data_IF_215085230460
#
_entry.id   IF_215085230460
#
_cell.length_a   1.000
_cell.length_b   1.000
_cell.length_c   1.000
_cell.angle_alpha   90.00
_cell.angle_beta   90.00
_cell.angle_gamma   90.00
#
_symmetry.space_group_name_H-M   'P 1'
#
loop_
_entity.id
_entity.type
_entity.pdbx_description
1 polymer ?
#
# COMPACT_ATOMS: atom_id res chain seq x y z
N UNK A 1 4.66 53.95 -12.51
CA UNK A 1 3.59 54.74 -12.45
C UNK A 1 2.12 54.59 -11.93
N UNK A 2 1.40 54.90 -10.77
CA UNK A 2 0.00 54.86 -10.32
C UNK A 2 -0.35 53.74 -9.82
N UNK A 3 -0.87 53.22 -8.65
CA UNK A 3 -1.21 53.44 -7.69
C UNK A 3 -2.48 53.81 -7.90
N UNK A 4 -3.20 53.00 -7.12
CA UNK A 4 -4.52 53.11 -5.84
C UNK A 4 -4.75 52.16 -5.41
N UNK A 5 -4.52 52.10 -3.89
CA UNK A 5 -5.02 52.60 -2.70
C UNK A 5 -6.36 52.53 -2.09
N UNK A 6 -6.26 51.74 -1.49
CA UNK A 6 -6.95 51.44 0.17
C UNK A 6 -8.58 52.01 0.09
N UNK A 7 -9.18 51.07 1.32
CA UNK A 7 -10.32 51.56 2.45
C UNK A 7 -10.20 50.74 3.54
N UNK A 8 -10.28 50.84 4.50
CA UNK A 8 -10.33 49.72 5.92
C UNK A 8 -11.73 50.80 6.60
N UNK A 9 -12.67 49.57 6.47
CA UNK A 9 -13.42 50.21 7.76
C UNK A 9 -13.26 48.91 8.89
N UNK A 10 -13.01 49.75 9.97
CA UNK A 10 -12.90 48.84 11.18
C UNK A 10 -14.67 49.59 11.93
N UNK A 11 -15.31 48.34 12.49
CA UNK A 11 -16.63 48.67 13.13
C UNK A 11 -16.12 48.40 14.73
N UNK A 12 -16.43 49.32 15.66
CA UNK A 12 -16.09 48.94 16.97
C UNK A 12 -17.66 48.93 17.37
N UNK A 13 -17.80 47.26 18.48
CA UNK A 13 -18.46 47.50 18.71
C UNK A 13 -18.58 47.18 20.71
N UNK A 14 -19.36 48.38 20.96
CA UNK A 14 -19.64 48.71 22.41
C UNK A 14 -20.15 47.91 23.34
N UNK A 15 -19.95 47.55 24.26
CA UNK A 15 -20.91 46.65 25.42
C UNK A 15 -21.69 47.54 26.33
N UNK A 16 -22.40 47.12 26.82
CA UNK A 16 -23.39 48.09 27.83
C UNK A 16 -23.77 47.20 29.16
N UNK A 17 -23.46 47.84 30.37
CA UNK A 17 -23.04 47.08 31.60
C UNK A 17 -24.52 46.80 31.98
N UNK A 18 -23.82 46.12 33.61
CA UNK A 18 -24.51 44.99 33.86
C UNK A 18 -25.58 45.45 35.08
N UNK A 19 -26.28 44.70 35.30
CA UNK A 19 -28.16 44.77 35.99
C UNK A 19 -28.16 43.73 36.70
N UNK A 20 -27.88 43.47 38.53
CA UNK A 20 -28.13 42.12 38.74
C UNK A 20 -29.37 42.42 39.06
N UNK A 21 -30.13 41.08 39.06
CA UNK A 21 -31.44 40.80 40.12
C UNK A 21 -31.08 39.45 39.92
N UNK A 22 -30.94 38.72 41.35
CA UNK A 22 -31.72 37.86 42.24
C UNK A 22 -32.57 37.02 41.91
N UNK A 23 -33.30 35.46 41.40
CA UNK A 23 -34.04 35.30 41.30
C UNK A 23 -34.09 33.77 41.34
N UNK A 24 -33.87 33.18 42.97
CA UNK A 24 -34.28 31.30 43.40
C UNK A 24 -34.33 30.09 42.44
N UNK A 25 -33.30 29.04 42.69
CA UNK A 25 -33.26 28.24 42.46
C UNK A 25 -35.24 27.36 42.11
N UNK A 26 -34.93 26.95 40.76
CA UNK A 26 -36.20 25.63 40.95
C UNK A 26 -35.25 24.94 40.13
N UNK A 27 -35.17 23.30 40.67
CA UNK A 27 -34.41 22.42 40.41
C UNK A 27 -35.72 21.27 39.17
N UNK A 28 -35.18 21.48 37.87
CA UNK A 28 -35.46 20.87 37.00
C UNK A 28 -34.38 19.92 36.93
N UNK A 29 -35.21 18.23 37.24
CA UNK A 29 -33.97 17.65 36.96
C UNK A 29 -34.54 17.00 35.86
N UNK A 30 -33.32 17.42 34.50
CA UNK A 30 -33.24 16.55 33.16
C UNK A 30 -33.17 14.98 33.22
N UNK A 31 -34.72 14.73 33.08
CA UNK A 31 -34.91 13.06 33.00
C UNK A 31 -33.86 13.31 31.46
N UNK A 32 -32.81 12.69 31.47
CA UNK A 32 -32.01 11.81 30.42
C UNK A 32 -33.20 10.55 29.99
N UNK A 33 -33.54 11.34 28.68
CA UNK A 33 -34.33 9.82 27.97
C UNK A 33 -33.47 8.56 28.16
N UNK A 34 -33.96 7.64 29.16
CA UNK A 34 -33.74 6.27 29.06
C UNK A 34 -33.70 6.01 27.24
N UNK A 35 -32.43 5.07 26.95
CA UNK A 35 -32.37 4.89 25.45
C UNK A 35 -33.59 3.88 25.38
N UNK A 36 -34.21 4.20 24.24
CA UNK A 36 -35.32 3.47 23.86
C UNK A 36 -35.16 2.32 23.11
N UNK A 37 -35.27 1.22 24.08
CA UNK A 37 -35.33 0.06 23.71
C UNK A 37 -35.37 -0.34 22.07
N UNK A 38 -34.80 -0.79 21.52
CA UNK A 38 -34.83 -1.38 19.78
C UNK A 38 -35.94 -1.82 19.73
N UNK A 39 -36.83 -2.50 18.81
CA UNK A 39 -37.89 -3.59 18.71
C UNK A 39 -37.21 -4.48 18.15
N UNK A 40 -37.97 -5.54 18.83
CA UNK A 40 -37.81 -7.09 18.22
C UNK A 40 -37.05 -7.18 16.82
N UNK A 41 -36.23 -7.46 16.44
CA UNK A 41 -35.64 -7.82 14.85
C UNK A 41 -35.00 -6.69 14.68
N UNK A 42 -34.83 -5.26 15.28
CA UNK A 42 -33.90 -4.22 14.81
C UNK A 42 -32.44 -3.91 14.56
N UNK A 43 -31.78 -4.04 13.08
CA UNK A 43 -30.62 -3.58 13.56
C UNK A 43 -29.68 -2.85 14.54
N UNK A 44 -29.14 -3.05 15.08
CA UNK A 44 -28.88 -2.36 16.02
C UNK A 44 -27.29 -2.25 16.21
N UNK A 45 -26.72 -1.16 17.08
CA UNK A 45 -24.68 -0.58 16.92
C UNK A 45 -24.64 -2.24 18.21
N UNK A 46 -24.95 -2.20 19.11
CA UNK A 46 -24.48 -3.36 19.49
C UNK A 46 -24.39 -4.89 19.48
N UNK A 47 -25.31 -5.05 18.89
CA UNK A 47 -25.88 -6.76 17.82
C UNK A 47 -25.18 -7.11 16.79
N UNK A 48 -25.55 -6.24 15.77
CA UNK A 48 -25.09 -6.40 14.31
C UNK A 48 -23.75 -5.29 13.71
N UNK A 49 -23.61 -3.72 14.64
CA UNK A 49 -23.07 -3.09 13.44
C UNK A 49 -21.33 -3.44 14.13
N UNK A 50 -21.60 -3.35 15.75
CA UNK A 50 -20.09 -3.49 16.19
C UNK A 50 -19.42 -4.54 16.17
N UNK A 51 -19.90 -5.66 15.83
CA UNK A 51 -19.09 -6.85 15.19
C UNK A 51 -18.72 -6.89 14.00
N UNK A 52 -19.26 -6.32 13.02
CA UNK A 52 -18.88 -5.78 10.97
C UNK A 52 -17.56 -4.91 11.90
N UNK A 53 -17.68 -3.47 12.45
CA UNK A 53 -16.45 -2.40 12.52
C UNK A 53 -15.45 -3.07 13.19
N UNK A 54 -15.75 -3.87 14.06
CA UNK A 54 -14.19 -4.59 15.14
C UNK A 54 -13.86 -5.74 13.98
N UNK A 55 -14.32 -6.45 13.68
CA UNK A 55 -13.82 -7.21 12.52
C UNK A 55 -12.71 -6.43 11.41
N UNK A 56 -13.59 -5.91 10.78
CA UNK A 56 -12.66 -5.16 9.28
C UNK A 56 -12.56 -3.85 9.51
N UNK A 57 -12.72 -2.61 10.33
CA UNK A 57 -12.57 -1.56 10.30
C UNK A 57 -11.08 -1.00 11.66
N UNK A 58 -11.40 -1.30 12.63
CA UNK A 58 -10.82 -1.11 14.03
C UNK A 58 -9.59 -1.18 13.78
N UNK A 59 -8.80 -1.97 12.61
CA UNK A 59 -7.04 -2.85 12.84
C UNK A 59 -6.88 -0.99 12.14
N UNK A 60 -7.30 -0.95 11.50
CA UNK A 60 -7.18 1.36 11.34
C UNK A 60 -7.57 1.85 11.83
N UNK A 61 -9.02 1.77 12.52
CA UNK A 61 -9.50 2.92 12.48
C UNK A 61 -9.88 3.15 14.11
N UNK A 62 -8.54 3.28 14.85
CA UNK A 62 -8.39 3.48 16.10
C UNK A 62 -7.29 4.17 16.40
N UNK A 63 -7.77 5.63 17.40
CA UNK A 63 -6.46 6.44 18.07
C UNK A 63 -5.19 5.74 17.66
N UNK A 64 -3.92 6.17 17.29
CA UNK A 64 -2.77 6.14 16.34
C UNK A 64 -2.30 5.49 15.82
N UNK A 65 -3.54 5.16 15.09
CA UNK A 65 -3.23 4.37 13.40
C UNK A 65 -3.63 5.38 12.43
N UNK A 66 -3.36 4.64 11.13
CA UNK A 66 -3.27 5.55 9.75
C UNK A 66 -5.07 6.71 9.33
N UNK A 67 -5.72 5.63 9.75
CA UNK A 67 -7.13 6.10 9.98
C UNK A 67 -7.38 7.62 10.67
N UNK A 68 -7.91 8.53 9.83
CA UNK A 68 -8.22 9.99 10.26
C UNK A 68 -9.18 10.30 11.52
N UNK A 69 -9.79 9.06 11.38
CA UNK A 69 -10.62 9.10 12.86
C UNK A 69 -10.62 7.59 13.41
N UNK A 70 -11.22 7.12 14.79
CA UNK A 70 -11.54 6.12 15.20
C UNK A 70 -13.14 5.74 15.03
N UNK A 71 -13.42 4.39 14.99
CA UNK A 71 -15.00 3.20 14.82
C UNK A 71 -14.80 2.61 16.04
N UNK A 72 -14.46 2.91 17.29
CA UNK A 72 -14.29 1.88 17.99
C UNK A 72 -15.66 2.12 19.11
N UNK A 73 -16.35 2.89 19.05
CA UNK A 73 -17.17 3.58 19.83
C UNK A 73 -18.85 3.36 19.11
N UNK A 74 -19.66 3.73 20.05
CA UNK A 74 -21.07 3.67 18.88
C UNK A 74 -21.14 5.22 18.94
N UNK A 75 -20.60 6.42 19.72
CA UNK A 75 -20.62 8.13 18.81
C UNK A 75 -19.82 7.95 18.04
N UNK A 76 -18.33 7.38 17.85
CA UNK A 76 -17.45 7.16 16.58
C UNK A 76 -18.66 7.43 15.46
N UNK A 77 -19.33 5.82 15.76
CA UNK A 77 -20.02 4.91 14.26
C UNK A 77 -20.90 5.69 13.81
N UNK A 78 -21.93 6.25 15.03
CA UNK A 78 -22.94 6.90 14.90
C UNK A 78 -22.68 8.28 14.27
N UNK A 79 -21.55 9.01 14.40
CA UNK A 79 -21.14 10.23 14.02
C UNK A 79 -20.50 10.00 12.47
N UNK A 80 -20.28 8.96 12.31
CA UNK A 80 -19.69 8.60 10.80
C UNK A 80 -20.63 7.78 9.86
N UNK A 81 -21.96 7.35 10.32
CA UNK A 81 -22.84 6.50 9.59
C UNK A 81 -23.31 6.95 8.20
N UNK A 82 -23.02 7.88 7.80
CA UNK A 82 -23.53 8.16 6.08
C UNK A 82 -22.30 7.95 5.68
N UNK A 83 -21.35 8.08 6.18
CA UNK A 83 -19.86 8.20 5.58
C UNK A 83 -19.92 6.42 5.39
N UNK A 84 -19.64 5.61 6.47
CA UNK A 84 -19.48 4.46 6.48
C UNK A 84 -20.80 3.62 5.05
N UNK A 85 -21.66 4.09 4.86
CA UNK A 85 -22.48 3.30 4.39
C UNK A 85 -22.26 3.69 3.04
N UNK A 86 -22.26 5.02 2.55
CA UNK A 86 -21.48 5.31 1.35
C UNK A 86 -20.15 4.74 0.84
N UNK A 87 -19.06 4.48 1.81
CA UNK A 87 -17.97 3.83 1.56
C UNK A 87 -17.91 2.48 1.28
N UNK A 88 -18.77 1.91 1.82
CA UNK A 88 -18.99 0.26 2.18
C UNK A 88 -19.88 -0.28 0.69
N UNK A 89 -21.06 0.45 0.44
CA UNK A 89 -21.46 0.44 -0.58
C UNK A 89 -20.73 0.57 -2.32
N UNK A 90 -19.66 1.36 -1.90
CA UNK A 90 -18.93 1.37 -3.24
C UNK A 90 -17.37 0.31 -3.29
N UNK A 91 -17.17 0.02 -2.03
CA UNK A 91 -16.42 -0.61 -1.47
C UNK A 91 -14.92 -0.30 -1.69
N UNK A 92 -14.85 1.13 -1.46
CA UNK A 92 -13.73 1.80 -1.26
C UNK A 92 -13.38 1.48 0.19
N UNK A 93 -14.05 0.90 1.06
CA UNK A 93 -13.68 0.51 2.69
C UNK A 93 -14.59 -0.43 2.95
N UNK A 94 -13.65 -1.56 3.63
CA UNK A 94 -12.46 -2.06 3.63
C UNK A 94 -11.22 -1.80 2.43
N UNK A 95 -10.60 -1.37 2.34
CA UNK A 95 -9.52 -1.22 1.03
C UNK A 95 -9.10 -2.48 0.76
N UNK A 96 -9.65 -3.09 -0.29
CA UNK A 96 -8.96 -4.12 -0.80
C UNK A 96 -9.89 -5.09 -2.27
N UNK A 97 -8.99 -4.91 -3.18
CA UNK A 97 -8.77 -4.73 -4.78
C UNK A 97 -8.44 -5.72 -5.76
N UNK A 98 -7.94 -7.02 -4.83
CA UNK A 98 -8.41 -8.24 -5.92
C UNK A 98 -9.90 -8.77 -5.64
N UNK A 99 -10.48 -9.14 -6.93
CA UNK A 99 -11.64 -9.24 -7.36
C UNK A 99 -12.26 -10.53 -6.82
N UNK A 100 -13.19 -10.91 -5.53
CA UNK A 100 -14.02 -11.91 -5.28
C UNK A 100 -13.54 -13.39 -6.41
N UNK A 101 -13.27 -14.72 -6.15
CA UNK A 101 -13.53 -15.79 -6.81
C UNK A 101 -12.21 -15.44 -7.73
N UNK A 102 -11.37 -14.48 -8.18
CA UNK A 102 -10.29 -14.29 -8.86
C UNK A 102 -9.17 -14.62 -8.15
N UNK A 103 -8.26 -15.95 -7.98
CA UNK A 103 -7.57 -16.20 -6.95
C UNK A 103 -8.07 -15.87 -5.54
N UNK A 104 -7.50 -17.23 -4.47
CA UNK A 104 -8.36 -16.87 -3.24
C UNK A 104 -6.74 -16.66 -1.87
N UNK A 105 -7.02 -15.86 -1.22
CA UNK A 105 -6.13 -14.72 -0.60
C UNK A 105 -6.28 -14.85 1.01
N UNK A 106 -5.19 -15.04 1.67
CA UNK A 106 -5.31 -14.84 2.86
C UNK A 106 -5.84 -13.83 3.72
N UNK A 107 -6.43 -13.77 4.74
CA UNK A 107 -6.76 -12.09 5.39
C UNK A 107 -7.70 -11.47 4.11
N UNK A 108 -9.02 -11.73 3.74
CA UNK A 108 -9.43 -10.91 2.76
C UNK A 108 -10.53 -9.98 3.66
N UNK A 109 -10.11 -8.80 3.59
CA UNK A 109 -10.68 -7.75 3.85
C UNK A 109 -12.53 -7.42 2.96
N UNK A 110 -12.76 -8.07 2.87
CA UNK A 110 -14.00 -7.67 1.90
C UNK A 110 -15.36 -7.89 3.01
N UNK A 111 -15.76 -6.84 2.92
CA UNK A 111 -17.11 -7.14 3.51
C UNK A 111 -18.23 -7.80 2.59
N UNK A 112 -18.95 -8.72 2.54
CA UNK A 112 -19.90 -9.28 2.25
C UNK A 112 -21.45 -8.21 2.19
N UNK A 113 -22.31 -8.68 1.34
CA UNK A 113 -23.24 -8.53 0.63
C UNK A 113 -23.84 -7.89 2.22
N UNK A 114 -24.36 -8.69 2.48
CA UNK A 114 -25.53 -9.08 3.68
C UNK A 114 -24.69 -7.69 4.69
N UNK A 115 -23.66 -7.73 4.97
CA UNK A 115 -22.70 -6.91 5.66
C UNK A 115 -23.37 -5.16 5.49
N UNK A 116 -23.06 -5.11 4.21
CA UNK A 116 -22.90 -3.80 3.83
C UNK A 116 -24.74 -3.59 3.85
N UNK A 117 -25.48 -4.73 3.51
CA UNK A 117 -26.89 -4.48 3.69
C UNK A 117 -27.21 -3.90 5.29
N UNK A 118 -26.71 -4.51 6.17
CA UNK A 118 -26.70 -4.52 7.32
C UNK A 118 -26.31 -3.05 8.35
N UNK A 119 -25.16 -2.24 7.56
CA UNK A 119 -24.71 -1.22 7.95
C UNK A 119 -25.53 0.09 7.16
N UNK A 120 -26.68 -0.74 5.97
CA UNK A 120 -27.21 0.75 5.51
C UNK A 120 -29.01 0.74 6.39
N UNK A 121 -29.01 -0.47 6.66
CA UNK A 121 -29.97 -0.46 7.47
C UNK A 121 -30.16 0.02 9.07
N UNK A 122 -29.05 0.00 9.29
CA UNK A 122 -29.17 0.85 10.66
C UNK A 122 -28.91 2.60 10.36
N UNK A 123 -28.45 2.72 9.46
CA UNK A 123 -28.33 4.23 9.60
C UNK A 123 -29.51 4.75 9.07
N UNK A 124 -30.65 4.21 8.11
CA UNK A 124 -31.86 4.11 8.02
C UNK A 124 -32.59 4.45 8.80
N UNK A 125 -32.34 3.45 9.46
CA UNK A 125 -33.42 3.87 10.78
C UNK A 125 -33.07 4.50 12.25
N UNK A 126 -32.13 5.24 11.81
CA UNK A 126 -31.58 6.51 12.44
C UNK A 126 -30.77 5.90 13.47
N UNK A 127 -29.93 5.02 13.73
CA UNK A 127 -28.30 4.64 14.05
C UNK A 127 -28.57 4.42 15.19
N UNK A 128 -29.83 3.18 15.80
CA UNK A 128 -30.23 2.79 17.18
C UNK A 128 -28.97 2.10 17.82
N UNK A 129 -28.47 2.32 19.27
CA UNK A 129 -27.34 1.90 19.68
C UNK A 129 -27.55 0.26 19.89
N UNK A 130 -28.94 -0.29 20.78
CA UNK A 130 -29.19 -1.57 21.45
C UNK A 130 -28.96 -1.88 22.49
N UNK A 131 -29.14 -2.81 23.09
CA UNK A 131 -28.93 -2.89 24.73
C UNK A 131 -26.80 -3.25 24.40
N UNK A 132 -26.46 -2.19 25.61
CA UNK A 132 -24.79 -1.84 25.35
C UNK A 132 -24.41 -3.66 26.33
N UNK A 133 -24.65 -4.40 27.09
CA UNK A 133 -24.55 -5.62 27.34
C UNK A 133 -24.46 -6.99 26.39
N UNK A 134 -25.23 -6.63 25.42
CA UNK A 134 -24.51 -6.89 23.92
C UNK A 134 -23.57 -6.42 23.43
N UNK A 135 -22.61 -5.71 23.35
CA UNK A 135 -21.82 -5.03 23.06
C UNK A 135 -20.34 -6.10 22.84
N UNK A 136 -20.20 -6.36 21.47
CA UNK A 136 -18.74 -7.42 21.97
C UNK A 136 -17.48 -6.68 22.74
N UNK A 137 -16.44 -7.51 23.08
CA UNK A 137 -15.34 -6.84 23.35
C UNK A 137 -14.46 -6.12 22.38
N UNK A 138 -14.12 -5.41 22.04
CA UNK A 138 -13.57 -4.87 21.42
C UNK A 138 -11.86 -5.62 21.19
N UNK A 139 -11.46 -5.82 20.29
CA UNK A 139 -10.56 -6.62 19.59
C UNK A 139 -8.91 -6.34 20.61
N UNK A 140 -8.40 -7.34 21.13
CA UNK A 140 -6.98 -6.96 21.51
C UNK A 140 -5.93 -6.62 20.29
N UNK A 141 -5.23 -5.38 20.64
CA UNK A 141 -4.59 -5.06 19.84
C UNK A 141 -2.92 -5.72 20.12
N UNK A 142 -2.21 -6.27 20.37
CA UNK A 142 -0.50 -6.03 20.63
C UNK A 142 -0.24 -4.92 20.48
N UNK A 143 0.33 -4.69 22.08
CA UNK A 143 1.12 -3.39 22.49
C UNK A 143 2.97 -3.77 21.63
N UNK A 144 3.29 -2.85 20.34
CA UNK A 144 4.55 -3.36 19.98
C UNK A 144 4.50 -4.13 18.66
N UNK A 145 5.21 -5.72 18.80
CA UNK A 145 5.68 -6.08 17.40
C UNK A 145 4.09 -6.92 17.61
N UNK A 146 3.67 -7.06 16.54
CA UNK A 146 2.34 -8.29 16.28
C UNK A 146 2.84 -9.62 16.38
N UNK A 147 4.01 -9.92 15.29
CA UNK A 147 4.69 -10.96 15.38
C UNK A 147 5.26 -11.63 16.44
N UNK A 148 5.26 -10.97 17.38
CA UNK A 148 6.38 -11.30 18.82
C UNK A 148 7.42 -10.53 18.81
N UNK A 149 8.46 -11.27 19.60
CA UNK A 149 9.79 -10.38 19.79
C UNK A 149 10.67 -10.49 18.83
N UNK A 150 10.87 -9.42 17.78
CA UNK A 150 11.77 -9.78 16.46
C UNK A 150 13.43 -9.98 16.91
N UNK A 151 13.91 -10.87 15.96
CA UNK A 151 15.15 -10.85 15.96
C UNK A 151 16.49 -10.10 16.05
N UNK A 152 16.17 -9.03 15.36
CA UNK A 152 16.87 -8.05 15.37
C UNK A 152 15.56 -6.60 15.37
N UNK A 153 16.01 -5.35 15.53
CA UNK A 153 15.20 -4.23 15.73
C UNK A 153 16.08 -2.93 15.36
N UNK A 154 16.02 -2.18 14.03
CA UNK A 154 16.84 -1.44 13.47
C UNK A 154 15.92 -0.23 13.33
N UNK A 155 16.75 0.82 13.60
CA UNK A 155 15.81 1.95 13.94
C UNK A 155 16.84 2.98 12.80
N UNK A 156 16.27 3.91 12.22
CA UNK A 156 16.35 4.74 11.27
C UNK A 156 17.95 5.79 11.82
N UNK A 157 18.78 5.88 11.14
CA UNK A 157 20.26 6.38 11.93
C UNK A 157 19.70 7.94 12.64
N UNK A 158 18.90 8.40 11.74
CA UNK A 158 18.57 9.57 11.81
C UNK A 158 17.29 10.23 11.77
N UNK A 159 16.58 11.12 12.43
CA UNK A 159 15.18 11.21 12.37
C UNK A 159 15.26 12.24 10.86
N UNK A 160 13.96 12.50 9.63
CA UNK A 160 14.30 13.11 8.73
C UNK A 160 12.62 13.78 8.84
N UNK A 161 13.16 15.26 8.34
CA UNK A 161 12.15 16.55 8.56
C UNK A 161 11.03 16.27 7.06
N UNK A 162 9.47 16.01 7.50
CA UNK A 162 8.83 16.33 6.59
C UNK A 162 7.88 17.58 6.63
N UNK A 163 7.91 18.76 5.40
CA UNK A 163 7.13 19.49 5.35
C UNK A 163 6.36 19.56 5.23
N UNK A 164 5.31 20.52 5.42
CA UNK A 164 3.96 20.66 5.73
C UNK A 164 3.20 20.22 4.82
N UNK A 165 3.38 20.65 3.22
CA UNK A 165 3.16 20.43 1.89
C UNK A 165 4.29 20.95 1.11
N UNK A 166 3.91 20.15 -0.12
CA UNK A 166 4.62 20.37 -1.47
C UNK A 166 4.54 18.59 -2.54
N UNK A 167 5.26 18.58 -3.07
CA UNK A 167 4.82 17.68 -4.01
C UNK A 167 5.09 16.22 -3.17
N UNK A 168 4.88 14.39 -3.39
CA UNK A 168 4.81 13.71 -3.10
C UNK A 168 6.95 13.44 -2.96
N UNK A 169 7.19 12.92 -1.92
CA UNK A 169 8.60 12.56 -2.03
C UNK A 169 8.86 11.72 -1.61
N UNK A 170 10.35 10.92 -2.55
CA UNK A 170 10.89 9.63 -2.66
C UNK A 170 12.30 9.88 -1.88
N UNK A 171 12.73 9.09 -1.32
CA UNK A 171 14.02 8.59 -0.29
C UNK A 171 14.26 7.13 0.34
N UNK A 172 14.96 7.08 0.42
CA UNK A 172 15.78 6.43 0.42
C UNK A 172 16.51 6.21 1.84
N UNK A 173 16.82 5.47 2.94
CA UNK A 173 16.95 5.16 4.31
C UNK A 173 18.07 4.19 4.16
N UNK A 174 19.57 4.62 4.95
CA UNK A 174 20.04 3.10 4.74
C UNK A 174 20.47 3.07 6.63
N UNK A 175 20.04 1.90 6.64
CA UNK A 175 20.57 1.01 8.02
C UNK A 175 21.33 0.12 7.90
N UNK A 176 23.02 0.34 8.67
CA UNK A 176 23.54 -1.00 9.16
C UNK A 176 22.97 -1.70 9.71
N UNK A 177 22.98 -3.35 9.23
CA UNK A 177 22.65 -4.44 9.85
C UNK A 177 23.94 -5.02 10.88
N UNK A 178 25.15 -4.45 10.92
CA UNK A 178 26.03 -5.04 11.53
C UNK A 178 25.97 -6.39 12.07
N UNK A 179 25.44 -7.58 10.81
CA UNK A 179 25.27 -8.77 11.13
C UNK A 179 27.19 -8.98 10.71
N UNK A 180 27.12 -10.05 11.60
CA UNK A 180 28.73 -10.99 11.95
C UNK A 180 28.48 -12.53 10.59
N UNK A 181 27.50 -12.61 10.28
CA UNK A 181 26.89 -13.82 9.49
C UNK A 181 25.52 -13.49 8.67
N UNK A 182 25.41 -14.68 7.43
CA UNK A 182 24.82 -14.46 6.52
C UNK A 182 23.21 -14.83 7.61
N UNK A 183 22.10 -14.30 7.46
CA UNK A 183 20.83 -14.40 7.83
C UNK A 183 19.51 -14.52 6.65
N UNK A 184 18.64 -15.19 7.25
CA UNK A 184 17.39 -15.49 6.37
C UNK A 184 16.21 -14.92 6.94
N UNK A 185 15.67 -14.06 6.20
CA UNK A 185 14.65 -12.93 6.25
C UNK A 185 13.42 -13.95 6.18
N UNK A 186 12.30 -14.14 7.86
CA UNK A 186 10.84 -14.99 7.56
C UNK A 186 9.84 -14.17 7.51
N UNK A 187 10.49 -12.80 8.13
CA UNK A 187 9.51 -11.52 8.22
C UNK A 187 9.99 -10.00 8.43
N UNK A 188 9.30 -9.42 7.97
CA UNK A 188 9.36 -7.68 8.36
C UNK A 188 8.47 -7.57 9.08
N UNK A 189 8.52 -6.55 10.23
CA UNK A 189 7.40 -5.45 10.89
C UNK A 189 8.13 -4.22 10.76
N UNK A 190 6.98 -3.31 10.29
CA UNK A 190 7.47 -1.67 10.04
C UNK A 190 6.72 -1.10 11.12
N UNK A 191 7.41 -0.39 11.81
CA UNK A 191 6.78 0.73 12.68
C UNK A 191 7.29 2.67 12.31
N UNK A 192 6.28 2.75 11.22
CA UNK A 192 6.40 4.08 10.70
C UNK A 192 6.19 5.33 11.65
N UNK A 193 7.36 6.23 12.06
CA UNK A 193 7.24 7.20 13.09
C UNK A 193 6.39 8.40 12.52
N UNK A 194 6.55 8.90 11.56
CA UNK A 194 5.12 9.76 10.88
C UNK A 194 4.34 8.71 10.07
N UNK A 195 3.43 8.34 10.71
CA UNK A 195 2.54 7.30 10.46
C UNK A 195 1.55 7.39 9.69
N UNK A 196 0.69 9.03 9.12
CA UNK A 196 0.29 9.22 8.11
C UNK A 196 0.69 10.18 7.13
N UNK A 197 2.20 10.33 7.51
CA UNK A 197 2.77 11.25 6.00
C UNK A 197 3.46 9.76 5.22
N UNK A 198 3.60 8.92 5.76
CA UNK A 198 4.07 7.20 5.28
C UNK A 198 2.74 6.71 4.47
N UNK A 199 3.39 6.32 2.82
CA UNK A 199 2.26 6.21 1.84
C UNK A 199 2.53 4.98 2.44
N UNK A 200 4.35 4.08 1.59
CA UNK A 200 4.78 2.82 1.62
C UNK A 200 5.84 2.97 1.39
N UNK A 201 6.44 1.96 1.68
CA UNK A 201 8.24 1.62 2.06
C UNK A 201 8.24 0.32 1.13
N UNK A 202 9.23 0.59 0.60
CA UNK A 202 9.88 -0.97 -0.19
C UNK A 202 11.27 -0.89 0.79
N UNK A 203 11.86 -2.39 1.21
CA UNK A 203 12.57 -2.75 1.84
C UNK A 203 13.53 -3.94 0.94
N UNK A 204 14.70 -3.40 1.03
CA UNK A 204 15.90 -4.29 0.34
C UNK A 204 17.40 -4.22 0.88
N UNK A 205 17.72 -5.04 0.95
CA UNK A 205 19.29 -5.35 1.90
C UNK A 205 20.20 -4.82 0.47
N UNK A 206 21.81 -3.84 1.17
CA UNK A 206 22.72 -3.72 -0.11
C UNK A 206 24.13 -3.89 0.33
N UNK A 207 24.73 -5.22 0.24
CA UNK A 207 25.91 -5.97 0.64
C UNK A 207 26.97 -5.30 -0.31
N UNK A 208 26.49 -4.26 -1.24
CA UNK A 208 27.74 -3.64 -1.82
C UNK A 208 27.86 -2.30 -1.41
N UNK A 209 27.69 -1.26 -0.30
CA UNK A 209 27.76 -0.13 0.15
C UNK A 209 27.59 0.75 -0.96
N UNK A 210 26.87 0.31 -1.68
CA UNK A 210 26.45 1.67 -3.01
C UNK A 210 25.34 2.04 -2.44
N UNK A 211 24.44 2.14 -1.42
CA UNK A 211 23.79 2.66 -0.72
C UNK A 211 24.57 3.74 0.41
N UNK A 212 25.33 3.42 1.16
CA UNK A 212 25.68 3.71 2.10
C UNK A 212 26.67 5.18 1.39
N UNK A 213 27.15 5.03 0.45
CA UNK A 213 27.80 5.63 -0.40
C UNK A 213 27.14 7.04 -0.79
N UNK A 214 25.96 6.84 -0.98
CA UNK A 214 24.96 7.88 -1.43
C UNK A 214 24.04 8.66 -0.28
N UNK A 215 24.46 8.02 1.19
CA UNK A 215 23.36 8.64 2.48
C UNK A 215 24.24 9.52 2.80
N UNK A 216 23.05 11.05 2.75
CA UNK A 216 23.63 12.52 3.25
C UNK A 216 24.24 13.19 1.98
N UNK A 217 24.31 12.84 1.02
CA UNK A 217 25.19 13.28 -0.10
C UNK A 217 24.40 15.31 -0.32
N UNK A 218 23.14 14.78 -0.07
CA UNK A 218 22.61 16.00 -0.58
C UNK A 218 22.10 17.12 0.62
N UNK A 219 23.06 16.69 1.98
CA UNK A 219 23.06 17.48 3.27
C UNK A 219 21.93 17.22 3.95
N UNK A 220 20.68 15.96 3.41
CA UNK A 220 19.86 15.48 4.20
C UNK A 220 20.00 14.07 4.48
N UNK A 221 19.37 13.81 6.03
CA UNK A 221 19.39 11.93 5.75
C UNK A 221 18.92 11.15 4.85
N UNK A 222 19.48 10.03 4.38
CA UNK A 222 19.02 9.29 3.04
C UNK A 222 19.60 9.78 1.46
N UNK A 223 18.92 9.72 0.49
CA UNK A 223 19.38 9.65 -0.88
C UNK A 223 18.09 9.69 -1.13
N UNK A 224 17.79 10.75 -2.26
CA UNK A 224 16.92 11.29 -3.18
C UNK A 224 16.13 10.01 -4.14
N UNK A 225 15.19 9.87 -4.93
CA UNK A 225 14.91 9.07 -5.82
C UNK A 225 14.55 7.56 -6.07
N UNK A 226 13.95 7.01 -6.79
CA UNK A 226 12.95 5.92 -6.76
C UNK A 226 13.81 5.00 -8.22
N UNK A 227 13.74 3.76 -7.17
CA UNK A 227 14.78 2.67 -7.99
C UNK A 227 15.92 2.58 -8.56
N UNK A 228 16.90 3.72 -7.37
CA UNK A 228 18.39 3.66 -7.24
C UNK A 228 19.15 3.07 -6.37
N UNK A 229 18.63 2.42 -4.81
CA UNK A 229 19.40 1.52 -4.57
C UNK A 229 19.75 -0.01 -5.04
N UNK A 230 19.19 -0.41 -5.77
CA UNK A 230 19.62 -1.40 -6.52
C UNK A 230 18.22 -2.39 -5.76
N UNK A 231 17.24 -1.70 -5.31
CA UNK A 231 15.71 -2.78 -5.00
C UNK A 231 15.39 -3.06 -6.01
N UNK A 232 15.34 -3.39 -7.31
CA UNK A 232 15.40 -4.49 -8.62
C UNK A 232 16.09 -4.76 -8.60
N UNK A 233 17.37 -4.98 -7.63
CA UNK A 233 18.74 -5.92 -8.05
C UNK A 233 19.15 -6.24 -9.67
N UNK A 234 19.86 -5.95 -10.43
CA UNK A 234 20.46 -7.08 -11.19
C UNK A 234 21.79 -7.20 -11.14
N UNK A 235 22.48 -6.29 -9.66
CA UNK A 235 23.21 -6.48 -9.88
C UNK A 235 24.00 -7.40 -8.33
N UNK A 236 24.96 -7.97 -7.86
CA UNK A 236 25.02 -9.41 -7.34
C UNK A 236 25.33 -8.88 -5.74
N UNK A 237 24.89 -8.76 -5.12
CA UNK A 237 25.09 -8.10 -3.26
C UNK A 237 23.88 -7.43 -3.26
N UNK A 238 22.68 -6.94 -3.83
CA UNK A 238 21.16 -6.13 -3.48
C UNK A 238 20.14 -7.23 -3.90
N UNK A 239 19.58 -6.93 -3.48
CA UNK A 239 17.68 -7.79 -3.23
C UNK A 239 16.42 -7.48 -2.32
N UNK A 240 16.10 -7.35 -2.59
CA UNK A 240 14.18 -6.94 -2.19
C UNK A 240 14.04 -8.25 -0.91
N UNK A 241 13.66 -6.99 0.19
CA UNK A 241 12.99 -8.10 1.40
C UNK A 241 11.67 -7.57 1.66
N UNK A 242 10.71 -7.07 0.45
CA UNK A 242 9.56 -7.07 0.78
C UNK A 242 9.30 -5.53 0.85
N UNK A 243 7.93 -5.03 1.45
CA UNK A 243 7.63 -3.53 1.57
C UNK A 243 6.51 -3.74 2.56
N UNK A 244 5.57 -2.26 3.02
CA UNK A 244 4.77 -2.36 3.50
C UNK A 244 4.22 -1.22 3.08
N UNK A 245 2.84 -1.00 2.84
CA UNK A 245 1.88 0.00 2.58
C UNK A 245 0.58 0.05 3.56
N UNK A 246 0.27 1.59 3.99
CA UNK A 246 -0.63 1.82 5.12
C UNK A 246 -1.79 0.52 4.84
N UNK A 247 -2.31 -0.11 5.97
CA UNK A 247 -3.24 -0.95 6.96
C UNK A 247 -2.56 -2.58 6.34
N UNK A 248 -1.24 -2.29 5.63
CA UNK A 248 -0.71 -4.12 5.23
C UNK A 248 -0.25 -4.91 6.93
N UNK A 249 -0.97 -5.89 7.00
CA UNK A 249 -0.63 -6.52 8.37
C UNK A 249 0.57 -6.98 8.02
N UNK A 250 1.28 -7.29 9.17
CA UNK A 250 2.86 -8.27 8.88
C UNK A 250 2.04 -9.45 8.89
N UNK A 251 3.17 -10.32 8.11
CA UNK A 251 3.02 -11.79 7.99
C UNK A 251 4.40 -12.72 8.09
N UNK A 252 4.45 -13.59 8.30
CA UNK A 252 5.35 -14.60 8.31
C UNK A 252 5.36 -15.22 6.77
N UNK A 253 6.45 -15.24 6.16
CA UNK A 253 6.28 -16.20 4.77
C UNK A 253 6.07 -18.05 5.13
N UNK A 254 5.83 -18.36 4.13
CA UNK A 254 5.01 -19.82 4.42
C UNK A 254 6.55 -20.64 4.84
N UNK A 255 6.41 -21.78 5.62
CA UNK A 255 7.44 -22.66 5.92
C UNK A 255 8.64 -23.42 4.91
N UNK A 256 9.63 -23.11 5.22
CA UNK A 256 10.30 -23.49 4.20
C UNK A 256 11.07 -22.01 2.65
N UNK A 257 10.49 -21.02 3.31
CA UNK A 257 10.43 -19.60 2.70
C UNK A 257 11.40 -18.84 3.49
N UNK A 258 12.12 -18.25 2.90
CA UNK A 258 12.76 -16.96 3.72
C UNK A 258 13.46 -16.24 2.35
N UNK A 259 14.15 -15.07 2.80
CA UNK A 259 14.70 -14.06 2.03
C UNK A 259 16.63 -13.45 2.24
N UNK A 260 17.53 -13.79 1.52
CA UNK A 260 18.35 -14.03 1.84
C UNK A 260 19.10 -12.26 2.49
N UNK A 261 19.81 -12.28 3.73
CA UNK A 261 20.04 -11.28 4.49
C UNK A 261 21.89 -11.43 4.76
N UNK A 262 22.54 -11.28 3.64
CA UNK A 262 24.28 -11.10 4.05
C UNK A 262 24.56 -10.70 4.97
N UNK A 263 25.39 -10.95 5.45
CA UNK A 263 26.29 -10.18 6.55
C UNK A 263 27.26 -9.12 6.51
N UNK A 264 27.37 -7.70 7.22
CA UNK A 264 27.93 -6.69 7.04
C UNK A 264 26.50 -5.89 5.43
N UNK A 265 25.29 -6.67 5.34
CA UNK A 265 24.65 -5.51 4.40
C UNK A 265 23.86 -4.61 5.07
N UNK A 266 23.77 -3.49 4.60
CA UNK A 266 23.13 -2.23 5.11
C UNK A 266 21.22 -2.69 4.52
N UNK A 267 20.17 -2.66 5.49
CA UNK A 267 19.53 -2.47 4.92
C UNK A 267 18.45 -1.04 4.42
N UNK A 268 17.75 -0.83 3.13
CA UNK A 268 17.43 0.28 2.55
C UNK A 268 15.63 0.81 2.59
N UNK A 269 15.33 1.15 3.14
CA UNK A 269 13.70 1.39 3.03
C UNK A 269 13.83 2.64 2.07
N UNK A 270 13.39 2.30 1.17
CA UNK A 270 12.78 3.03 0.09
C UNK A 270 11.64 3.41 0.71
N UNK A 271 11.27 4.90 0.91
CA UNK A 271 10.11 5.60 1.34
C UNK A 271 9.42 5.95 0.56
N UNK A 272 7.97 6.57 0.16
CA UNK A 272 7.13 7.52 -0.30
C UNK A 272 6.55 7.88 1.02
N UNK A 273 6.67 9.30 1.05
CA UNK A 273 6.04 9.70 1.53
C UNK A 273 4.94 10.96 0.71
N UNK A 274 3.68 11.00 1.71
CA UNK A 274 2.79 11.94 1.62
C UNK A 274 2.25 12.78 2.58
N UNK A 275 2.00 14.12 1.74
CA UNK A 275 2.37 15.14 2.75
C UNK A 275 0.94 15.21 3.50
N UNK A 276 0.89 15.75 5.06
CA UNK A 276 -0.71 15.82 5.79
C UNK A 276 -0.94 16.87 5.98
N UNK A 277 -0.33 18.23 5.56
CA UNK A 277 -0.72 19.16 5.49
C UNK A 277 -0.27 20.19 6.84
N UNK A 278 0.79 19.24 7.67
CA UNK A 278 1.79 19.61 8.82
C UNK A 278 3.01 19.06 8.32
N UNK A 279 3.93 19.90 9.54
CA UNK A 279 5.23 19.57 9.22
C UNK A 279 5.40 18.36 10.40
N UNK A 280 6.02 17.30 10.27
CA UNK A 280 6.11 15.71 10.21
C UNK A 280 7.65 15.37 10.65
N UNK A 281 8.27 14.53 12.18
CA UNK A 281 9.51 13.90 11.73
C UNK A 281 8.85 12.39 11.40
N UNK A 282 9.68 12.13 10.86
CA UNK A 282 9.73 10.47 10.71
C UNK A 282 11.53 10.14 10.89
N UNK A 283 11.01 8.92 12.02
CA UNK A 283 12.21 8.23 12.34
C UNK A 283 11.67 6.42 12.67
N UNK A 284 11.60 5.93 11.53
CA UNK A 284 10.81 4.21 11.46
C UNK A 284 11.71 3.61 12.02
N UNK A 285 10.83 2.58 12.46
CA UNK A 285 11.80 1.54 12.92
C UNK A 285 11.27 -0.13 12.62
N UNK A 286 11.74 -1.12 12.38
CA UNK A 286 12.15 -2.40 11.85
C UNK A 286 12.02 -3.59 12.83
N UNK A 287 11.35 -4.38 12.92
CA UNK A 287 11.83 -6.05 13.27
C UNK A 287 11.95 -6.96 12.20
N UNK A 288 12.72 -7.67 12.49
CA UNK A 288 13.34 -8.60 11.74
C UNK A 288 13.36 -9.71 12.02
N UNK A 289 12.83 -10.77 11.50
CA UNK A 289 12.50 -12.08 12.56
C UNK A 289 13.15 -12.88 11.23
N UNK A 290 14.13 -14.05 11.77
CA UNK A 290 14.73 -15.26 11.39
C UNK A 290 14.41 -16.12 11.22
N UNK A 291 14.58 -16.90 10.10
CA UNK A 291 14.56 -18.39 9.86
C UNK A 291 15.65 -19.13 10.55
N UNK A 292 15.26 -20.20 11.65
CA UNK A 292 16.24 -20.99 12.14
C UNK A 292 17.01 -21.58 10.90
N UNK A 293 17.06 -22.17 9.97
CA UNK A 293 17.64 -22.36 9.20
C UNK A 293 17.53 -21.41 7.56
N UNK A 294 18.56 -21.74 6.65
CA UNK A 294 18.73 -21.49 5.37
C UNK A 294 17.39 -22.52 4.41
N UNK A 295 16.39 -21.85 3.94
CA UNK A 295 15.70 -22.05 2.84
C UNK A 295 16.41 -23.00 1.62
N UNK A 296 16.06 -24.27 1.59
CA UNK A 296 16.61 -25.03 0.73
C UNK A 296 16.37 -24.76 -0.92
N UNK A 297 15.43 -23.48 -1.13
CA UNK A 297 15.21 -22.39 -2.52
C UNK A 297 14.70 -21.21 -1.90
N UNK A 298 15.56 -20.55 -3.00
CA UNK A 298 15.27 -19.43 -3.16
C UNK A 298 14.08 -18.73 -3.68
N UNK A 299 13.39 -17.82 -3.21
CA UNK A 299 12.39 -16.80 -3.70
C UNK A 299 12.75 -15.98 -4.35
N UNK A 300 12.20 -15.97 -5.69
CA UNK A 300 12.46 -15.16 -6.87
C UNK A 300 11.00 -14.21 -7.31
N UNK A 301 11.30 -13.02 -7.48
CA UNK A 301 10.07 -12.11 -7.76
C UNK A 301 10.11 -11.92 -9.47
N UNK A 302 9.12 -12.69 -10.14
CA UNK A 302 8.29 -12.44 -11.00
C UNK A 302 7.70 -11.52 -11.48
N UNK A 303 8.34 -10.49 -12.67
CA UNK A 303 7.24 -9.30 -12.61
C UNK A 303 7.08 -9.47 -14.23
N UNK A 304 5.61 -9.10 -14.42
CA UNK A 304 5.09 -9.35 -15.78
C UNK A 304 4.31 -8.13 -15.87
N UNK A 305 4.49 -7.26 -17.07
CA UNK A 305 5.97 -6.73 -17.66
C UNK A 305 6.97 -6.54 -17.31
N UNK A 306 8.45 -7.11 -16.98
CA UNK A 306 9.54 -6.65 -16.45
C UNK A 306 9.50 -5.25 -16.65
N UNK A 307 10.73 -5.14 -15.26
CA UNK A 307 11.12 -3.76 -14.99
C UNK A 307 9.75 -2.63 -15.26
N UNK A 308 8.67 -3.31 -14.43
CA UNK A 308 7.08 -2.22 -14.05
C UNK A 308 6.99 -1.64 -15.90
N UNK A 309 6.70 -2.20 -16.87
CA UNK A 309 6.49 -2.03 -18.02
C UNK A 309 7.28 -1.45 -18.53
N UNK A 310 8.55 -0.91 -18.41
CA UNK A 310 9.87 -0.66 -19.17
C UNK A 310 10.24 -1.24 -20.53
N UNK A 311 9.36 -0.70 -21.92
CA UNK A 311 9.88 -1.49 -23.19
C UNK A 311 8.67 -1.95 -23.42
N UNK A 312 7.36 -2.02 -22.24
CA UNK A 312 6.36 -2.70 -22.86
C UNK A 312 5.43 -1.90 -23.81
N UNK A 313 5.66 -0.84 -24.13
CA UNK A 313 5.13 0.29 -25.25
C UNK A 313 3.77 1.21 -24.09
N UNK A 314 4.32 1.69 -22.80
CA UNK A 314 3.61 2.80 -22.35
C UNK A 314 3.73 4.15 -22.86
N UNK A 315 3.00 4.62 -23.34
CA UNK A 315 3.25 5.74 -24.18
C UNK A 315 1.63 6.23 -24.77
N UNK A 316 0.89 6.58 -23.42
CA UNK A 316 -0.69 6.63 -23.79
C UNK A 316 -0.89 8.39 -23.90
N UNK A 317 -1.91 8.24 -25.11
CA UNK A 317 -1.75 9.65 -25.66
C UNK A 317 -2.97 10.19 -24.95
N UNK A 318 -2.98 12.01 -24.50
CA UNK A 318 -4.03 12.16 -24.18
C UNK A 318 -5.48 11.84 -24.63
N UNK A 319 -6.42 11.85 -24.00
CA UNK A 319 -7.78 11.66 -24.18
C UNK A 319 -8.13 10.24 -24.26
N UNK A 320 -6.84 8.99 -24.40
CA UNK A 320 -7.17 7.64 -24.75
C UNK A 320 -7.68 7.50 -23.48
N UNK A 321 -9.00 6.46 -23.40
CA UNK A 321 -9.80 5.39 -23.08
C UNK A 321 -8.92 3.98 -23.23
N UNK A 322 -8.97 3.28 -22.49
CA UNK A 322 -8.69 1.66 -22.53
C UNK A 322 -7.65 1.42 -23.12
N UNK A 323 -6.36 2.33 -23.01
CA UNK A 323 -5.17 1.77 -23.26
C UNK A 323 -4.84 0.51 -22.77
N UNK A 324 -4.53 -0.51 -23.74
CA UNK A 324 -4.14 -1.74 -23.23
C UNK A 324 -2.87 -2.09 -23.08
N UNK A 325 -2.19 -2.68 -22.04
CA UNK A 325 -0.41 -3.43 -22.08
C UNK A 325 -0.67 -4.35 -22.17
N UNK A 326 -0.35 -5.54 -23.00
CA UNK A 326 -0.17 -7.18 -22.43
C UNK A 326 1.05 -7.78 -22.55
N UNK A 327 1.61 -8.82 -21.69
CA UNK A 327 2.88 -8.97 -21.82
C UNK A 327 2.49 -10.82 -20.84
N UNK A 328 3.25 -11.57 -21.25
CA UNK A 328 3.74 -12.88 -20.98
C UNK A 328 4.94 -13.75 -20.61
N UNK A 329 5.10 -14.51 -19.28
CA UNK A 329 5.46 -15.47 -19.39
C UNK A 329 5.29 -16.86 -19.59
N UNK A 330 5.99 -17.70 -20.17
CA UNK A 330 6.12 -19.30 -19.84
C UNK A 330 7.02 -19.61 -18.80
N UNK A 331 6.57 -20.13 -18.14
CA UNK A 331 7.41 -21.14 -17.23
C UNK A 331 8.61 -22.33 -17.89
N UNK A 332 10.04 -21.83 -17.33
CA UNK A 332 10.77 -22.91 -17.95
C UNK A 332 10.95 -23.84 -17.17
N UNK A 333 10.76 -24.25 -15.76
CA UNK A 333 10.42 -25.18 -14.99
C UNK A 333 9.45 -24.95 -14.02
N UNK A 334 9.05 -26.28 -13.01
CA UNK A 334 7.99 -25.99 -12.08
C UNK A 334 8.39 -25.06 -11.11
N UNK A 335 7.28 -24.34 -11.35
CA UNK A 335 7.28 -23.02 -9.46
C UNK A 335 6.12 -23.41 -8.86
N UNK A 336 6.09 -22.25 -7.93
CA UNK A 336 5.14 -22.58 -7.05
C UNK A 336 4.79 -20.84 -6.25
N UNK A 337 3.67 -20.42 -7.18
CA UNK A 337 3.73 -18.84 -6.37
C UNK A 337 2.93 -19.00 -4.89
N UNK A 338 3.45 -18.13 -4.29
CA UNK A 338 2.83 -17.44 -2.50
C UNK A 338 2.06 -16.62 -2.63
N UNK A 339 2.66 -15.22 -3.36
CA UNK A 339 2.12 -13.93 -3.04
C UNK A 339 1.89 -13.41 -4.47
N UNK A 340 0.98 -12.43 -4.58
CA UNK A 340 1.02 -12.14 -5.80
C UNK A 340 1.02 -10.04 -5.60
N UNK A 341 1.44 -9.30 -6.32
CA UNK A 341 0.68 -8.37 -6.01
C UNK A 341 0.86 -7.28 -7.55
N UNK A 342 0.39 -6.36 -7.43
CA UNK A 342 0.50 -5.50 -8.95
C UNK A 342 0.94 -3.86 -8.72
N UNK A 343 1.57 -3.24 -9.46
CA UNK A 343 1.92 -1.80 -9.22
C UNK A 343 1.65 -1.16 -10.74
N UNK A 344 1.00 0.27 -10.37
CA UNK A 344 0.63 1.00 -11.80
C UNK A 344 0.76 2.52 -10.96
N UNK A 345 0.71 3.52 -11.76
CA UNK A 345 0.25 4.80 -10.99
C UNK A 345 -1.39 5.09 -10.96
N UNK A 346 -1.47 6.77 -11.30
CA UNK A 346 -2.73 7.05 -11.10
C UNK A 346 -3.73 7.17 -12.52
N UNK A 347 -3.38 6.47 -13.25
CA UNK A 347 -4.10 6.30 -14.71
C UNK A 347 -4.09 5.03 -15.20
N UNK A 348 -3.97 4.28 -14.30
CA UNK A 348 -3.95 2.73 -14.35
C UNK A 348 -5.68 2.43 -14.02
N UNK A 349 -6.14 1.61 -14.36
CA UNK A 349 -8.04 0.69 -14.34
C UNK A 349 -8.11 -0.23 -14.10
N UNK A 350 -7.42 -0.92 -14.38
CA UNK A 350 -7.59 -2.50 -14.82
C UNK A 350 -6.48 -3.09 -14.66
N UNK A 351 -6.12 -4.13 -13.89
CA UNK A 351 -4.81 -5.19 -14.26
C UNK A 351 -5.66 -6.70 -13.57
N UNK A 352 -4.76 -7.38 -14.45
CA UNK A 352 -5.55 -9.05 -14.53
C UNK A 352 -4.49 -9.87 -15.11
N UNK A 353 -3.84 -11.00 -14.01
CA UNK A 353 -3.40 -12.39 -14.59
C UNK A 353 -3.99 -13.51 -14.25
N UNK A 354 -3.51 -14.49 -15.09
CA UNK A 354 -3.94 -15.42 -15.31
C UNK A 354 -2.82 -16.46 -16.03
N UNK A 355 -2.96 -17.62 -15.85
CA UNK A 355 -2.00 -18.65 -15.59
C UNK A 355 -3.42 -19.72 -16.69
N UNK A 356 -2.39 -20.18 -17.63
CA UNK A 356 -2.90 -20.85 -18.39
C UNK A 356 -1.71 -22.43 -18.50
N UNK A 357 -2.34 -23.42 -18.08
CA UNK A 357 -1.66 -24.82 -17.60
C UNK A 357 -1.22 -25.61 -19.03
N UNK A 358 -0.21 -26.26 -19.20
CA UNK A 358 0.07 -27.35 -20.28
C UNK A 358 -1.22 -28.21 -20.48
N UNK A 359 -2.08 -28.13 -19.46
CA UNK A 359 -2.92 -29.07 -20.20
C UNK A 359 -4.46 -27.95 -20.64
N UNK A 360 -4.37 -27.13 -20.83
CA UNK A 360 -4.95 -26.18 -21.52
C UNK A 360 -5.76 -25.40 -20.36
N UNK A 361 -5.82 -25.72 -19.03
CA UNK A 361 -7.04 -25.30 -17.85
C UNK A 361 -6.20 -23.68 -17.52
N UNK A 362 -6.94 -23.47 -17.10
CA UNK A 362 -6.57 -21.97 -16.28
C UNK A 362 -6.71 -21.63 -14.80
N UNK A 363 -6.20 -21.40 -14.35
CA UNK A 363 -6.06 -20.58 -12.94
C UNK A 363 -5.74 -18.85 -13.32
N UNK A 364 -7.04 -18.27 -11.93
CA UNK A 364 -6.89 -16.93 -11.69
C UNK A 364 -5.46 -16.40 -11.16
N UNK A 365 -5.03 -15.90 -10.90
CA UNK A 365 -3.67 -15.51 -10.20
C UNK A 365 -4.34 -14.01 -9.55
N UNK A 366 -4.66 -12.88 -10.47
CA UNK A 366 -5.31 -11.94 -9.65
C UNK A 366 -5.87 -10.90 -10.87
N UNK A 367 -7.01 -10.31 -10.27
CA UNK A 367 -7.89 -9.57 -11.18
C UNK A 367 -8.52 -7.72 -9.85
N UNK A 368 -7.70 -7.10 -10.57
CA UNK A 368 -7.98 -5.75 -9.90
C UNK A 368 -8.56 -5.27 -10.67
N UNK A 369 -10.04 -4.72 -10.68
CA UNK A 369 -10.85 -4.02 -11.76
C UNK A 369 -11.01 -2.96 -11.20
N UNK A 370 -10.63 -2.20 -10.92
CA UNK A 370 -10.64 -0.56 -10.11
C UNK A 370 -9.52 -0.30 -9.38
N UNK A 371 -8.15 0.09 -10.37
CA UNK A 371 -7.31 0.55 -9.30
C UNK A 371 -6.80 1.28 -8.72
N UNK A 372 -6.72 1.43 -7.71
CA UNK A 372 -6.50 3.00 -6.76
C UNK A 372 -4.49 2.74 -6.15
N UNK A 373 -4.03 4.03 -7.06
CA UNK A 373 -2.85 4.16 -6.55
C UNK A 373 -2.54 4.15 -4.93
N UNK A 374 -3.82 4.72 -3.99
CA UNK A 374 -2.99 4.96 -2.64
C UNK A 374 -2.92 3.47 -2.06
N UNK A 375 -3.94 2.12 -2.59
CA UNK A 375 -3.89 0.87 -2.01
C UNK A 375 -3.09 0.37 -3.00
N UNK A 376 -1.76 0.02 -2.91
CA UNK A 376 -0.63 -0.88 -3.40
C UNK A 376 -0.50 -2.39 -2.86
N UNK A 377 -1.68 -3.18 -2.49
CA UNK A 377 -1.68 -4.16 -1.44
C UNK A 377 -0.80 -5.51 -2.32
N UNK A 378 -0.36 -6.76 -1.02
CA UNK A 378 0.31 -7.51 -1.85
C UNK A 378 -1.04 -8.56 -1.11
N UNK A 379 -1.11 -9.82 -1.95
CA UNK A 379 -1.94 -10.95 -1.60
C UNK A 379 -1.62 -12.64 -1.74
N UNK A 380 -1.15 -12.48 -0.18
CA UNK A 380 -0.90 -13.76 -0.04
C UNK A 380 -1.76 -15.44 -0.65
N UNK A 381 -1.56 -16.19 -1.26
CA UNK A 381 -2.77 -17.01 -1.45
C UNK A 381 -2.92 -18.25 -0.29
N UNK A 382 -3.86 -18.69 -0.36
CA UNK A 382 -4.66 -19.46 0.78
C UNK A 382 -3.86 -20.76 0.68
N UNK A 383 -4.13 -21.12 -0.45
CA UNK A 383 -3.23 -22.57 -0.99
C UNK A 383 -1.77 -21.96 -2.03
N UNK A 384 -0.63 -22.13 -1.96
CA UNK A 384 0.52 -21.91 -3.03
C UNK A 384 -0.09 -22.40 -4.04
N UNK A 385 -0.10 -21.60 -5.14
CA UNK A 385 -0.42 -21.64 -6.83
C UNK A 385 0.64 -22.73 -7.29
N UNK A 386 0.34 -23.65 -7.72
CA UNK A 386 1.40 -24.81 -8.57
C UNK A 386 1.41 -24.03 -9.85
N UNK A 387 2.47 -23.62 -11.00
CA UNK A 387 2.48 -23.39 -12.02
C UNK A 387 3.64 -24.61 -12.94
N UNK A 388 2.82 -25.51 -13.46
CA UNK A 388 3.96 -26.29 -13.79
C UNK A 388 5.00 -25.57 -15.02
N UNK A 389 6.25 -26.34 -15.40
CA UNK A 389 6.76 -26.03 -16.68
C UNK A 389 6.11 -26.03 -17.73
N UNK A 390 5.82 -25.14 -18.58
CA UNK A 390 4.88 -24.78 -19.58
C UNK A 390 3.98 -23.66 -19.64
N UNK A 391 3.42 -23.58 -18.33
CA UNK A 391 2.66 -22.61 -17.97
C UNK A 391 2.54 -21.26 -18.75
N UNK A 392 1.92 -21.21 -19.31
CA UNK A 392 1.97 -19.70 -19.77
C UNK A 392 0.89 -18.22 -18.70
N UNK A 393 1.54 -17.88 -17.86
CA UNK A 393 1.33 -16.27 -17.50
C UNK A 393 0.97 -15.24 -18.56
N UNK A 394 -0.40 -15.09 -18.68
CA UNK A 394 -0.68 -13.71 -19.40
C UNK A 394 -1.28 -12.49 -18.04
N UNK A 395 -0.81 -11.52 -18.42
CA UNK A 395 -0.82 -10.27 -17.81
C UNK A 395 -1.40 -8.76 -18.80
N UNK A 396 -2.82 -8.68 -18.35
CA UNK A 396 -3.57 -7.60 -19.10
C UNK A 396 -3.51 -6.04 -18.06
N UNK A 397 -2.85 -5.20 -18.50
CA UNK A 397 -3.00 -3.71 -17.74
C UNK A 397 -3.69 -3.08 -18.56
N UNK A 398 -4.70 -2.35 -18.22
CA UNK A 398 -5.55 -1.23 -18.80
C UNK A 398 -5.80 -0.06 -17.97
N UNK A 399 -5.47 1.51 -18.77
CA UNK A 399 -5.04 2.57 -18.45
C UNK A 399 -6.41 2.86 -18.81
N UNK A 400 -6.82 4.43 -18.72
CA UNK A 400 -7.69 5.77 -18.99
C UNK A 400 -6.64 7.09 -18.55
N UNK A 401 -6.55 7.29 -19.75
CA UNK A 401 -5.93 9.06 -19.92
C UNK A 401 -6.79 9.85 -20.15
N UNK A 402 -8.14 9.60 -19.93
CA UNK A 402 -9.56 10.86 -20.25
C UNK A 402 -9.38 11.74 -19.37
N UNK A 403 -10.34 12.78 -19.66
CA UNK A 403 -10.69 13.42 -18.77
C UNK A 403 -11.99 13.41 -18.03
N UNK A 404 -12.59 12.42 -18.23
CA UNK A 404 -13.53 11.58 -17.42
C UNK A 404 -12.69 10.64 -16.34
N UNK A 405 -11.41 10.22 -16.24
CA UNK A 405 -11.04 9.69 -14.87
C UNK A 405 -10.67 10.53 -13.96
N UNK A 406 -11.40 10.49 -12.93
CA UNK A 406 -11.37 11.40 -11.90
C UNK A 406 -9.95 11.47 -10.97
N UNK A 407 -9.52 10.01 -11.33
CA UNK A 407 -8.11 9.88 -11.07
C UNK A 407 -6.65 10.53 -12.10
N UNK A 408 -7.22 10.92 -13.04
CA UNK A 408 -6.17 11.63 -13.55
C UNK A 408 -5.48 12.87 -13.22
N UNK A 409 -4.32 12.96 -12.81
CA UNK A 409 -3.59 14.08 -12.35
C UNK A 409 -3.62 15.24 -13.24
N UNK A 410 -3.91 14.81 -14.39
CA UNK A 410 -3.63 16.36 -15.30
C UNK A 410 -5.35 16.60 -15.62
N UNK A 411 -5.00 17.82 -15.94
CA UNK A 411 -6.73 18.42 -16.35
C UNK A 411 -6.27 19.80 -17.30
N UNK A 412 -6.26 19.77 -18.88
CA UNK A 412 -7.01 19.00 -19.25
C UNK A 412 -5.92 17.54 -19.14
N UNK A 413 -5.94 16.00 -19.59
CA UNK A 413 -5.24 15.68 -19.86
C UNK A 413 -3.88 15.29 -20.74
N UNK A 414 -3.00 14.98 -20.50
CA UNK A 414 -1.54 15.35 -21.22
C UNK A 414 -0.75 13.83 -21.65
N UNK A 415 -0.19 13.84 -22.51
CA UNK A 415 0.45 12.53 -23.01
C UNK A 415 0.95 11.69 -21.84
N UNK A 416 1.50 10.76 -21.40
CA UNK A 416 1.34 10.02 -20.09
C UNK A 416 2.78 8.74 -21.07
N UNK A 417 3.81 8.79 -20.36
CA UNK A 417 4.71 7.56 -21.20
C UNK A 417 5.22 6.97 -19.25
N UNK A 418 6.34 5.82 -19.70
CA UNK A 418 6.77 5.04 -18.65
C UNK A 418 7.49 6.23 -18.05
N UNK A 419 7.67 5.90 -16.86
CA UNK A 419 8.74 6.74 -15.79
C UNK A 419 8.68 6.70 -14.62
N UNK A 420 9.37 7.22 -13.50
CA UNK A 420 9.58 6.86 -11.79
C UNK A 420 8.40 7.89 -11.53
N UNK A 421 8.15 8.93 -12.36
CA UNK A 421 6.74 9.87 -10.99
C UNK A 421 5.39 9.56 -11.09
N UNK A 422 4.96 9.83 -10.02
CA UNK A 422 3.38 9.13 -9.80
C UNK A 422 2.64 9.98 -11.00
N UNK A 423 2.99 11.27 -11.79
CA UNK A 423 2.33 11.31 -12.91
C UNK A 423 2.90 10.82 -14.41
N UNK A 424 3.77 10.16 -14.20
CA UNK A 424 3.98 9.32 -15.74
C UNK A 424 3.55 8.09 -15.63
N UNK A 425 3.60 6.94 -15.84
CA UNK A 425 2.80 5.65 -15.90
C UNK A 425 4.39 4.60 -15.67
N UNK A 426 3.48 3.63 -14.88
CA UNK A 426 4.58 2.28 -14.87
C UNK A 426 3.33 1.35 -14.96
N UNK A 427 3.55 0.28 -14.70
CA UNK A 427 2.58 -1.23 -14.67
C UNK A 427 2.96 -2.79 -14.62
N UNK A 428 2.94 -3.61 -13.82
CA UNK A 428 3.28 -5.02 -13.36
C UNK A 428 2.63 -5.61 -12.68
N UNK A 429 2.35 -7.18 -13.07
CA UNK A 429 1.90 -7.83 -11.56
C UNK A 429 3.32 -8.25 -11.65
N UNK A 430 3.39 -8.87 -10.16
CA UNK A 430 4.29 -9.20 -9.44
C UNK A 430 4.08 -10.71 -8.49
N UNK A 431 4.84 -11.82 -9.38
CA UNK A 431 4.44 -12.96 -8.16
C UNK A 431 6.01 -13.53 -7.43
N UNK A 432 5.63 -13.34 -6.20
CA UNK A 432 7.18 -14.35 -5.19
C UNK A 432 6.79 -16.05 -5.72
N UNK A 433 7.36 -16.85 -6.38
CA UNK A 433 7.94 -17.75 -6.67
C UNK A 433 9.00 -18.04 -6.14
N UNK A 434 8.84 -20.03 -6.28
CA UNK A 434 10.14 -20.88 -5.74
C UNK A 434 10.24 -22.24 -7.08
N UNK A 435 11.39 -22.60 -7.35
CA UNK A 435 11.29 -23.77 -7.92
C UNK A 435 10.81 -24.92 -7.10
N UNK A 436 10.45 -25.65 -7.44
CA UNK A 436 10.11 -27.05 -6.96
C UNK A 436 11.08 -27.55 -6.42
N UNK A 437 12.47 -27.59 -7.30
CA UNK A 437 13.76 -28.34 -7.49
C UNK A 437 14.40 -26.87 -7.56
N UNK A 438 16.09 -27.18 -6.41
CA UNK A 438 16.91 -26.41 -6.12
C UNK A 438 17.75 -26.06 -7.45
N UNK A 439 18.00 -27.43 -8.47
CA UNK A 439 18.65 -27.42 -9.49
C UNK A 439 18.05 -26.84 -10.54
N UNK A 440 16.56 -26.50 -10.56
CA UNK A 440 15.80 -25.76 -11.73
C UNK A 440 16.30 -24.09 -11.65
N UNK A 441 16.93 -23.56 -10.43
CA UNK A 441 17.12 -21.90 -10.11
C UNK A 441 18.16 -21.46 -10.88
N UNK A 442 19.35 -22.06 -11.77
CA UNK A 442 19.61 -21.52 -12.62
C UNK A 442 18.92 -21.36 -13.92
N UNK A 443 17.91 -22.29 -14.18
CA UNK A 443 17.06 -22.29 -15.80
C UNK A 443 16.52 -20.65 -15.34
N UNK A 444 15.63 -20.61 -14.09
CA UNK A 444 14.73 -19.46 -13.99
C UNK A 444 15.69 -18.38 -14.25
N UNK A 445 16.65 -18.58 -13.43
CA UNK A 445 17.49 -17.28 -13.42
C UNK A 445 17.96 -16.72 -14.76
N UNK A 446 18.40 -17.37 -15.57
CA UNK A 446 18.69 -17.02 -16.93
C UNK A 446 17.27 -16.95 -17.45
N UNK A 447 16.20 -17.15 -17.52
CA UNK A 447 14.97 -16.59 -18.28
C UNK A 447 14.52 -15.03 -17.71
N UNK A 448 14.87 -15.07 -16.58
CA UNK A 448 14.41 -14.04 -16.06
C UNK A 448 15.57 -13.09 -16.29
N UNK A 449 16.71 -13.10 -16.84
CA UNK A 449 17.87 -12.43 -17.57
C UNK A 449 17.55 -12.05 -18.76
N UNK A 450 17.29 -12.95 -19.45
CA UNK A 450 16.63 -12.91 -20.93
C UNK A 450 15.58 -11.73 -21.06
N UNK A 451 14.65 -12.25 -20.19
CA UNK A 451 13.28 -11.33 -19.88
C UNK A 451 13.93 -9.70 -19.98
N UNK A 452 14.73 -9.72 -19.02
CA UNK A 452 15.48 -8.27 -18.33
C UNK A 452 16.25 -7.58 -20.02
N UNK A 453 16.65 -8.31 -20.53
CA UNK A 453 17.51 -7.70 -21.84
C UNK A 453 16.25 -7.60 -22.99
N UNK A 454 15.55 -8.50 -22.55
CA UNK A 454 14.39 -8.62 -23.96
C UNK A 454 13.90 -6.79 -23.79
N UNK A 455 13.17 -6.23 -22.49
CA UNK A 455 12.71 -5.13 -22.04
C UNK A 455 13.42 -4.16 -22.40
N UNK A 456 14.66 -4.07 -21.70
CA UNK A 456 15.46 -3.00 -22.38
C UNK A 456 15.72 -3.27 -23.67
N UNK A 457 15.90 -3.78 -24.52
CA UNK A 457 15.61 -3.95 -25.93
C UNK A 457 14.96 -3.09 -26.70
N UNK A 458 13.33 -3.77 -26.08
CA UNK A 458 12.26 -2.95 -26.54
C UNK A 458 12.39 -1.53 -26.21
N UNK A 459 12.55 -1.34 -24.88
CA UNK A 459 12.64 -0.08 -24.54
C UNK A 459 13.99 0.89 -25.10
N UNK A 460 14.80 0.85 -26.19
CA UNK A 460 15.73 1.23 -26.49
C UNK A 460 14.77 1.55 -27.99
N UNK A 461 14.44 0.65 -28.87
CA UNK A 461 14.06 0.78 -30.01
C UNK A 461 12.73 1.53 -30.08
N UNK A 462 12.08 1.89 -28.98
CA UNK A 462 10.46 2.41 -29.09
C UNK A 462 11.01 3.42 -28.05
N UNK A 463 12.11 4.01 -28.30
CA UNK A 463 12.66 4.93 -27.54
C UNK A 463 12.45 5.49 -25.82
N UNK A 464 11.65 4.60 -25.10
CA UNK A 464 11.61 4.58 -23.79
C UNK A 464 13.08 4.98 -23.25
N UNK A 465 14.00 4.15 -23.44
CA UNK A 465 15.24 4.31 -22.51
C UNK A 465 15.61 5.84 -22.87
N UNK A 466 15.97 6.37 -23.99
CA UNK A 466 16.03 7.59 -24.66
C UNK A 466 15.67 8.65 -23.65
N UNK A 467 14.03 8.23 -23.53
CA UNK A 467 13.28 9.78 -22.81
C UNK A 467 13.87 9.34 -21.17
N UNK A 468 13.86 8.36 -20.84
CA UNK A 468 14.27 7.93 -19.53
C UNK A 468 15.67 8.45 -18.98
N UNK A 469 16.59 8.24 -20.24
CA UNK A 469 17.36 9.24 -19.36
C UNK A 469 17.83 10.76 -20.06
N UNK A 470 17.25 11.27 -20.64
CA UNK A 470 16.77 12.78 -20.72
C UNK A 470 16.12 13.09 -19.14
N UNK A 471 15.29 12.66 -18.69
CA UNK A 471 14.37 12.90 -17.72
C UNK A 471 15.37 12.68 -16.66
N UNK A 472 16.63 12.31 -16.38
CA UNK A 472 17.35 12.12 -15.24
C UNK A 472 18.16 12.91 -15.41
N UNK A 473 19.12 13.23 -16.34
CA UNK A 473 20.05 13.87 -16.90
C UNK A 473 19.12 16.08 -16.48
N UNK A 474 18.11 15.72 -16.43
CA UNK A 474 17.16 17.20 -16.02
C UNK A 474 16.90 17.31 -14.33
N UNK A 475 17.05 16.69 -14.14
CA UNK A 475 16.97 15.80 -12.42
C UNK A 475 18.19 16.44 -11.80
N UNK A 476 19.33 16.23 -12.22
CA UNK A 476 20.67 16.07 -11.68
C UNK A 476 21.87 17.09 -12.48
N UNK A 477 20.86 18.35 -12.89
CA UNK A 477 21.61 19.54 -12.68
C UNK A 477 20.76 20.70 -12.07
#
# INVERSE_FOLDING_TARGET
MRLVLALLLAAVVILPPEGGSHLTAAGGSRLTAAPKRAAPGAVTFSDQVAPILYANCVTCHRPGQAAPFALISYEDAKKRGNQIVKVTASRFMPPWHAAHGYGEFKDERRLSDEQIATLAEWVKRGMPEGDPSHLPALPSFPEGWHLGTPDLVLTMPAAYELPASGPDEFRNFVIPTKLAEDKWVRAIEFHPGARKAVHHVLFAYDATGAASRRDGRDGRPGFGGMGTAGVGGVQGGTGPLGGWAVGATPVFLPEGVALPLPKGSDIVLQMHFHLTGKAETEQSTIGIYFADKAPERRVWSLQIPALFGFGAGLDIPAGKKDYTVEDSFTTPVDLTAFIVGAHAHYIAKEMKATATLPDGSTRPLLWIQDWDFNWQDRYTYKTPVALPKGTRIDVKLVYDNSADNPRNPANPPKPVWWGEQSFDEMGSVNLAVQCQRAEDEPVLQRAFAERVRAAIGRATENGTLKRFMEQRGRAGG
#
